data_IF_828454818196
#
_entry.id   IF_828454818196
#
_cell.length_a   1.000
_cell.length_b   1.000
_cell.length_c   1.000
_cell.angle_alpha   90.00
_cell.angle_beta   90.00
_cell.angle_gamma   90.00
#
_symmetry.space_group_name_H-M   'P 1'
#
loop_
_entity.id
_entity.type
_entity.pdbx_description
1 polymer ?
#
# COMPACT_ATOMS: atom_id res chain seq x y z
N UNK A 1 46.66 -58.47 39.71
CA UNK A 1 45.12 -58.49 40.48
C UNK A 1 44.78 -56.84 39.51
N UNK A 2 44.66 -56.71 38.23
CA UNK A 2 43.49 -56.35 37.47
C UNK A 2 42.76 -55.23 37.63
N UNK A 3 43.04 -54.16 36.70
CA UNK A 3 42.35 -53.16 36.37
C UNK A 3 41.21 -53.14 35.53
N UNK A 4 40.31 -52.60 35.89
CA UNK A 4 39.06 -52.49 34.88
C UNK A 4 38.55 -50.96 35.02
N UNK A 5 38.71 -50.81 33.21
CA UNK A 5 38.07 -49.49 32.71
C UNK A 5 36.53 -49.12 33.18
N UNK A 6 36.16 -48.13 33.44
CA UNK A 6 34.59 -47.70 33.29
C UNK A 6 34.25 -47.51 32.12
N UNK A 7 33.27 -48.05 31.76
CA UNK A 7 32.30 -47.91 30.30
C UNK A 7 31.24 -46.79 29.94
N UNK A 8 32.30 -46.31 29.23
CA UNK A 8 31.63 -44.79 28.71
C UNK A 8 30.50 -45.57 27.65
N UNK A 9 29.72 -45.34 27.67
CA UNK A 9 28.27 -45.58 26.55
C UNK A 9 27.95 -44.33 25.66
N UNK A 10 28.68 -44.09 24.53
CA UNK A 10 29.32 -43.10 23.44
C UNK A 10 27.62 -43.53 23.00
N UNK A 11 26.29 -42.72 23.40
CA UNK A 11 25.72 -42.75 22.49
C UNK A 11 25.44 -41.85 21.01
N UNK A 12 25.79 -42.32 19.96
CA UNK A 12 25.83 -41.91 18.72
C UNK A 12 24.72 -41.91 18.15
N UNK A 13 24.08 -40.31 17.94
CA UNK A 13 23.33 -40.10 17.42
C UNK A 13 23.05 -40.07 15.87
N UNK A 14 22.61 -41.16 15.49
CA UNK A 14 22.27 -41.01 14.23
C UNK A 14 21.45 -40.27 13.76
N UNK A 15 21.94 -39.33 13.35
CA UNK A 15 21.37 -38.12 11.92
C UNK A 15 20.78 -38.61 10.76
N UNK A 16 19.53 -38.81 10.59
CA UNK A 16 19.00 -39.92 9.53
C UNK A 16 19.77 -38.96 8.05
N UNK A 17 20.66 -39.62 7.52
CA UNK A 17 21.10 -39.31 6.38
C UNK A 17 20.12 -38.96 5.34
N UNK A 18 19.55 -37.89 5.32
CA UNK A 18 18.73 -37.15 4.20
C UNK A 18 19.21 -37.81 2.60
N UNK A 19 18.27 -38.26 2.03
CA UNK A 19 18.82 -38.66 0.59
C UNK A 19 18.88 -37.19 -0.05
N UNK A 20 19.92 -37.07 -0.32
CA UNK A 20 20.36 -35.91 -1.14
C UNK A 20 19.73 -36.73 -2.55
N UNK A 21 18.90 -36.22 -2.73
CA UNK A 21 18.40 -36.58 -4.34
C UNK A 21 17.11 -36.68 -4.64
N UNK A 22 16.12 -35.41 -4.96
CA UNK A 22 15.02 -34.58 -5.57
C UNK A 22 15.13 -33.70 -5.84
N UNK A 23 16.54 -32.71 -5.87
CA UNK A 23 15.81 -31.08 -5.77
C UNK A 23 16.91 -31.12 -7.81
N UNK A 24 15.94 -31.26 -8.80
CA UNK A 24 16.84 -31.73 -10.00
C UNK A 24 15.54 -30.92 -10.62
N UNK A 25 14.56 -30.35 -10.50
CA UNK A 25 13.45 -29.62 -11.55
C UNK A 25 13.02 -28.33 -10.97
N UNK A 26 13.53 -27.72 -10.27
CA UNK A 26 12.94 -26.25 -9.29
C UNK A 26 14.49 -25.64 -9.80
N UNK A 27 15.36 -25.84 -9.75
CA UNK A 27 16.80 -24.60 -9.40
C UNK A 27 17.41 -23.88 -10.58
N UNK A 28 16.72 -24.51 -11.79
CA UNK A 28 16.85 -23.68 -13.31
C UNK A 28 15.84 -22.37 -13.37
N UNK A 29 15.00 -22.71 -12.91
CA UNK A 29 14.09 -21.45 -12.98
C UNK A 29 14.04 -19.82 -11.93
N UNK A 30 14.69 -20.68 -10.72
CA UNK A 30 15.05 -19.55 -9.77
C UNK A 30 16.21 -18.71 -10.69
N UNK A 31 17.56 -19.14 -11.33
CA UNK A 31 18.46 -18.03 -12.01
C UNK A 31 17.80 -17.44 -12.99
N UNK A 32 17.22 -18.16 -14.00
CA UNK A 32 16.26 -17.13 -14.77
C UNK A 32 15.26 -16.26 -14.58
N UNK A 33 14.63 -15.98 -13.12
CA UNK A 33 13.79 -15.32 -12.81
C UNK A 33 14.73 -14.23 -11.75
N UNK A 34 15.67 -14.64 -11.06
CA UNK A 34 16.94 -14.11 -11.29
C UNK A 34 17.17 -13.10 -11.85
N UNK A 35 17.74 -13.72 -13.04
CA UNK A 35 18.19 -13.07 -14.24
C UNK A 35 17.32 -11.77 -14.41
N UNK A 36 15.89 -11.76 -14.25
CA UNK A 36 14.74 -11.18 -15.06
C UNK A 36 14.65 -9.50 -13.93
N UNK A 37 15.12 -9.87 -12.74
CA UNK A 37 15.56 -9.02 -11.66
C UNK A 37 16.59 -8.40 -11.42
N UNK A 38 17.50 -8.80 -12.21
CA UNK A 38 18.94 -8.23 -12.13
C UNK A 38 18.39 -6.77 -13.09
N UNK A 39 18.92 -5.84 -11.91
CA UNK A 39 18.97 -4.43 -11.88
C UNK A 39 19.88 -3.84 -12.70
N UNK A 40 20.28 -4.64 -13.92
CA UNK A 40 21.79 -3.94 -14.63
C UNK A 40 21.29 -4.48 -16.37
N UNK A 41 20.39 -3.58 -16.72
CA UNK A 41 19.89 -3.48 -18.26
C UNK A 41 19.21 -1.86 -18.69
N UNK A 42 19.08 -1.37 -20.05
CA UNK A 42 18.93 -0.14 -19.96
C UNK A 42 17.65 0.49 -19.54
N UNK A 43 17.83 2.01 -19.20
CA UNK A 43 17.06 2.92 -18.87
C UNK A 43 16.01 3.14 -19.36
N UNK A 44 14.76 2.29 -19.22
CA UNK A 44 13.23 3.12 -20.06
C UNK A 44 13.12 4.58 -19.85
N UNK A 45 12.46 4.89 -21.04
CA UNK A 45 11.90 6.31 -20.70
C UNK A 45 10.18 6.46 -21.58
N UNK A 46 9.44 7.05 -21.50
CA UNK A 46 8.31 6.99 -22.17
C UNK A 46 7.88 8.52 -22.30
N UNK A 47 7.78 9.20 -23.28
CA UNK A 47 7.18 10.68 -23.57
C UNK A 47 5.75 10.78 -23.93
N UNK A 48 5.24 11.25 -22.98
CA UNK A 48 3.71 11.45 -23.03
C UNK A 48 3.53 11.94 -24.26
N UNK A 49 2.45 11.13 -24.90
CA UNK A 49 1.67 11.34 -26.20
C UNK A 49 0.16 12.46 -25.77
N UNK A 50 -0.49 13.25 -26.84
CA UNK A 50 -1.63 13.88 -26.62
C UNK A 50 -2.78 12.86 -26.06
N UNK A 51 -3.42 12.75 -24.92
CA UNK A 51 -4.06 11.94 -24.46
C UNK A 51 -3.92 10.95 -23.70
N UNK A 52 -2.84 10.69 -23.05
CA UNK A 52 -1.84 10.03 -21.95
C UNK A 52 -2.87 10.39 -20.73
N UNK A 53 -2.62 9.01 -19.66
CA UNK A 53 -2.91 9.17 -18.54
C UNK A 53 -1.82 8.18 -17.90
N UNK A 54 -1.37 8.42 -16.72
CA UNK A 54 -0.26 7.58 -15.63
C UNK A 54 -0.82 5.90 -16.11
N UNK A 55 -2.21 5.89 -15.89
CA UNK A 55 -2.72 4.36 -15.92
C UNK A 55 -3.30 4.14 -17.30
N UNK A 56 -3.13 4.66 -18.29
CA UNK A 56 -2.92 4.23 -19.96
C UNK A 56 -1.51 4.25 -20.01
N UNK A 57 -0.63 5.09 -19.74
CA UNK A 57 0.71 4.50 -20.13
C UNK A 57 0.94 2.73 -19.38
N UNK A 58 1.25 2.94 -18.00
CA UNK A 58 1.25 1.95 -17.25
C UNK A 58 0.29 0.16 -18.20
N UNK A 59 -0.61 0.48 -18.71
CA UNK A 59 -0.74 -0.60 -19.36
C UNK A 59 -0.38 -0.89 -20.48
N UNK A 60 0.55 0.31 -21.42
CA UNK A 60 1.13 0.06 -22.43
C UNK A 60 2.69 -1.66 -21.35
N UNK A 61 3.05 -1.40 -20.18
CA UNK A 61 3.55 -1.99 -19.71
C UNK A 61 3.11 -3.24 -18.82
N UNK A 62 1.78 -3.54 -19.58
CA UNK A 62 0.70 -4.93 -18.88
C UNK A 62 0.20 -4.60 -17.77
N UNK A 63 0.18 -3.75 -17.09
CA UNK A 63 -0.70 -3.34 -16.23
C UNK A 63 -1.00 -1.89 -15.62
N UNK A 64 -2.23 -1.55 -16.04
CA UNK A 64 -2.78 0.29 -15.48
C UNK A 64 -2.37 0.49 -14.21
N UNK A 65 -2.42 -0.78 -13.21
CA UNK A 65 -2.22 -0.23 -11.51
C UNK A 65 -0.49 -0.21 -11.37
N UNK A 66 0.53 -0.18 -12.48
CA UNK A 66 1.70 -0.27 -12.24
C UNK A 66 1.84 1.49 -12.15
N UNK A 67 0.49 2.28 -12.46
CA UNK A 67 1.27 3.82 -13.03
C UNK A 67 2.17 4.48 -11.80
N UNK A 68 1.47 4.18 -10.33
CA UNK A 68 2.28 4.79 -9.07
C UNK A 68 3.55 4.56 -9.32
N UNK A 69 3.99 2.89 -9.50
CA UNK A 69 5.66 3.29 -9.39
C UNK A 69 6.43 4.07 -10.31
N UNK A 70 5.20 4.59 -11.31
CA UNK A 70 5.87 5.23 -12.60
C UNK A 70 5.57 6.84 -12.08
N UNK A 71 4.64 7.11 -11.38
CA UNK A 71 4.34 8.51 -10.86
C UNK A 71 6.00 8.69 -9.52
N UNK A 72 5.75 7.66 -8.69
CA UNK A 72 6.63 7.80 -7.49
C UNK A 72 8.34 8.12 -7.63
N UNK A 73 8.77 7.31 -9.11
CA UNK A 73 10.00 8.00 -9.66
C UNK A 73 10.29 8.85 -10.45
N UNK A 74 8.91 9.95 -11.05
CA UNK A 74 8.67 10.81 -11.49
C UNK A 74 8.20 12.27 -10.83
N UNK A 75 8.08 12.03 -9.23
CA UNK A 75 7.38 12.95 -8.65
C UNK A 75 7.58 14.04 -8.59
N UNK A 76 9.46 14.16 -8.81
CA UNK A 76 10.02 16.01 -8.79
C UNK A 76 9.70 16.30 -10.31
N UNK A 77 8.93 15.99 -11.26
CA UNK A 77 8.23 15.92 -12.32
C UNK A 77 7.23 16.02 -12.64
N UNK A 78 6.25 15.21 -12.12
CA UNK A 78 4.66 15.51 -12.12
C UNK A 78 4.27 16.16 -10.88
N UNK A 79 3.62 17.18 -10.95
CA UNK A 79 2.89 18.09 -9.91
C UNK A 79 1.49 17.60 -9.74
N UNK A 80 0.58 16.84 -10.95
CA UNK A 80 -0.55 15.81 -10.55
C UNK A 80 -0.72 14.54 -11.06
N UNK A 81 -0.52 13.77 -10.71
CA UNK A 81 -0.59 12.37 -11.62
C UNK A 81 -1.66 12.05 -12.57
N UNK A 82 -2.74 12.56 -11.93
CA UNK A 82 -3.87 12.88 -13.00
C UNK A 82 -3.98 13.52 -14.01
N UNK A 83 -2.57 14.66 -14.02
CA UNK A 83 -2.86 15.61 -15.11
C UNK A 83 -1.44 16.19 -15.91
N UNK A 84 -0.77 14.59 -16.40
CA UNK A 84 0.28 15.08 -17.48
C UNK A 84 0.20 15.44 -18.68
N UNK A 85 1.45 16.08 -18.82
CA UNK A 85 1.17 16.94 -20.06
C UNK A 85 1.80 16.72 -21.19
N UNK A 86 1.70 16.60 -22.89
CA UNK A 86 2.43 15.49 -23.80
C UNK A 86 3.72 16.73 -24.03
N UNK A 87 4.45 15.49 -24.42
CA UNK A 87 5.65 15.90 -25.17
C UNK A 87 6.92 15.79 -23.30
N UNK A 88 6.13 15.46 -22.56
CA UNK A 88 7.28 15.47 -21.15
C UNK A 88 7.96 13.68 -21.08
N UNK A 89 9.23 13.74 -20.92
CA UNK A 89 9.43 12.33 -20.64
C UNK A 89 9.81 11.63 -19.82
N UNK A 90 9.39 10.62 -19.13
CA UNK A 90 8.83 9.97 -17.82
C UNK A 90 10.05 8.64 -17.92
N UNK A 91 10.62 8.53 -16.61
CA UNK A 91 11.38 7.45 -16.51
C UNK A 91 10.20 6.56 -16.44
N UNK A 92 10.83 5.01 -16.71
CA UNK A 92 10.15 3.90 -16.44
C UNK A 92 10.47 2.80 -15.71
N UNK A 93 10.06 2.41 -14.04
CA UNK A 93 11.05 1.63 -13.38
C UNK A 93 11.34 0.01 -13.98
N UNK A 94 12.47 -0.54 -13.54
CA UNK A 94 13.05 -1.42 -14.17
C UNK A 94 11.95 -2.80 -14.37
N UNK A 95 11.56 -3.02 -13.34
CA UNK A 95 10.68 -4.05 -12.78
C UNK A 95 8.91 -3.23 -13.56
N UNK A 96 8.56 -2.51 -14.10
CA UNK A 96 7.81 -2.10 -14.69
C UNK A 96 7.46 -2.18 -16.10
N UNK A 97 9.10 -1.92 -16.55
CA UNK A 97 9.50 -1.95 -17.82
C UNK A 97 9.69 -3.29 -18.09
N UNK A 98 9.67 -4.18 -17.43
CA UNK A 98 10.10 -5.58 -17.77
C UNK A 98 8.54 -6.48 -16.68
N UNK A 99 8.04 -5.70 -16.86
CA UNK A 99 6.25 -6.67 -15.95
C UNK A 99 6.08 -7.82 -16.43
N UNK A 100 5.78 -8.39 -18.01
CA UNK A 100 4.98 -8.85 -18.73
C UNK A 100 6.60 -10.06 -18.60
N UNK A 101 7.51 -9.61 -18.82
CA UNK A 101 9.05 -10.74 -18.46
C UNK A 101 9.28 -11.50 -17.00
N UNK A 102 8.95 -10.58 -16.15
CA UNK A 102 8.78 -11.11 -14.87
C UNK A 102 8.47 -12.76 -14.54
N UNK A 103 6.84 -12.55 -14.96
CA UNK A 103 5.88 -13.49 -14.53
C UNK A 103 4.87 -13.27 -13.50
N UNK A 104 5.16 -12.22 -12.59
CA UNK A 104 4.94 -11.56 -11.60
C UNK A 104 3.44 -10.63 -11.80
N UNK A 105 2.84 -10.91 -10.75
CA UNK A 105 1.45 -10.09 -10.78
C UNK A 105 1.53 -8.46 -10.26
N UNK A 106 0.93 -7.80 -10.86
CA UNK A 106 1.17 -6.30 -10.78
C UNK A 106 1.69 -6.03 -9.28
N UNK A 107 0.87 -6.51 -8.43
CA UNK A 107 1.11 -6.41 -6.98
C UNK A 107 2.37 -6.89 -6.51
N UNK A 108 3.19 -8.06 -6.89
CA UNK A 108 4.21 -8.55 -6.54
C UNK A 108 5.14 -7.27 -7.03
N UNK A 109 5.45 -7.00 -8.18
CA UNK A 109 6.28 -5.49 -8.94
C UNK A 109 5.73 -4.27 -8.08
N UNK A 110 4.65 -3.93 -7.74
CA UNK A 110 4.24 -2.68 -6.59
C UNK A 110 4.90 -3.11 -5.37
N UNK A 111 4.95 -4.62 -4.86
CA UNK A 111 5.69 -4.73 -3.29
C UNK A 111 6.97 -4.27 -3.41
N UNK A 112 7.97 -4.25 -4.49
CA UNK A 112 9.39 -3.66 -4.46
C UNK A 112 9.67 -3.34 -6.13
N UNK A 113 8.73 -2.42 -6.36
CA UNK A 113 8.85 -1.90 -7.95
C UNK A 113 10.46 -1.03 -8.20
N UNK A 114 11.28 -0.92 -7.30
CA UNK A 114 12.61 0.11 -7.68
C UNK A 114 13.62 -0.99 -7.40
N UNK A 115 14.58 -1.14 -8.61
CA UNK A 115 16.04 -1.23 -8.60
C UNK A 115 16.96 -0.64 -7.31
N UNK A 116 16.54 0.77 -7.31
CA UNK A 116 17.40 2.00 -6.61
C UNK A 116 16.67 2.81 -5.85
N UNK A 117 16.12 2.03 -5.00
CA UNK A 117 15.05 3.30 -4.00
C UNK A 117 15.92 4.72 -3.54
N UNK A 118 16.72 4.95 -3.58
CA UNK A 118 17.65 5.87 -3.56
C UNK A 118 17.09 7.31 -4.28
N UNK A 119 16.99 7.18 -5.69
CA UNK A 119 16.77 7.10 -6.95
C UNK A 119 15.10 8.18 -6.90
N UNK A 120 14.46 7.61 -5.68
CA UNK A 120 12.65 8.10 -6.04
C UNK A 120 13.00 9.51 -5.17
N UNK A 121 12.48 10.32 -5.30
CA UNK A 121 12.53 11.71 -5.03
C UNK A 121 11.24 11.69 -4.19
N UNK A 122 11.36 11.55 -2.81
CA UNK A 122 10.14 10.96 -2.06
C UNK A 122 10.04 12.53 -1.83
N UNK A 123 10.46 13.23 -1.54
CA UNK A 123 10.07 14.39 -0.84
C UNK A 123 9.33 15.24 -1.96
N UNK A 124 9.08 14.95 -2.90
CA UNK A 124 7.80 15.09 -4.07
C UNK A 124 6.46 14.38 -4.78
N UNK A 125 6.66 13.42 -3.64
CA UNK A 125 5.10 12.45 -3.83
C UNK A 125 4.24 13.22 -2.85
N UNK A 126 3.41 13.36 -3.43
CA UNK A 126 2.08 13.92 -2.83
C UNK A 126 1.59 12.60 -2.66
N UNK A 127 1.37 12.03 -0.95
CA UNK A 127 0.48 10.83 -0.82
C UNK A 127 -0.35 11.55 -0.51
N UNK A 128 -1.78 12.26 -1.38
CA UNK A 128 -2.50 12.58 -1.31
C UNK A 128 -4.23 11.96 -2.63
N UNK A 129 -2.50 11.95 -3.56
CA UNK A 129 -2.87 10.93 -4.71
C UNK A 129 -2.69 9.51 -4.34
N UNK A 130 -1.95 9.46 -3.52
CA UNK A 130 -1.34 7.92 -3.41
C UNK A 130 -2.53 6.80 -2.68
N UNK A 131 -3.36 7.52 -1.84
CA UNK A 131 -4.04 7.51 -0.84
C UNK A 131 -5.17 6.62 -1.89
N UNK A 132 -5.38 6.82 -3.05
CA UNK A 132 -6.73 5.84 -3.96
C UNK A 132 -6.12 4.68 -4.47
N UNK A 133 -5.09 4.00 -3.64
CA UNK A 133 -4.71 2.56 -3.95
C UNK A 133 -3.53 2.16 -2.95
N UNK A 134 -3.00 3.08 -1.65
CA UNK A 134 -2.25 2.26 -0.85
C UNK A 134 -2.04 3.32 0.23
N UNK A 135 -3.00 2.32 1.77
CA UNK A 135 -2.33 2.89 2.67
C UNK A 135 -1.12 2.57 3.58
N UNK A 136 -0.48 1.60 3.29
CA UNK A 136 0.58 1.34 4.08
C UNK A 136 1.92 0.47 3.57
N UNK A 137 2.21 1.00 2.47
CA UNK A 137 3.85 0.32 1.75
C UNK A 137 4.69 1.23 0.61
N UNK A 138 3.33 2.89 0.09
CA UNK A 138 4.40 3.88 -0.53
C UNK A 138 4.53 4.69 0.67
N UNK A 139 3.71 4.72 0.97
CA UNK A 139 3.78 5.83 2.53
C UNK A 139 5.17 5.00 3.62
N UNK A 140 4.72 3.38 4.09
CA UNK A 140 6.07 2.59 4.45
C UNK A 140 7.09 3.00 3.88
N UNK A 141 7.01 2.97 2.49
CA UNK A 141 8.94 3.04 2.00
C UNK A 141 8.94 4.63 1.96
N UNK A 142 8.27 5.25 1.79
CA UNK A 142 9.00 7.08 1.63
C UNK A 142 8.57 7.61 3.50
N UNK A 143 8.21 7.11 4.28
CA UNK A 143 8.53 7.16 5.92
C UNK A 143 9.87 6.58 6.00
N UNK A 144 10.30 5.31 5.18
CA UNK A 144 10.92 4.81 6.24
C UNK A 144 12.32 5.52 5.43
N UNK A 145 12.25 5.90 4.31
CA UNK A 145 13.55 6.43 3.43
C UNK A 145 13.64 8.01 4.43
N UNK A 146 12.26 8.57 4.49
CA UNK A 146 12.63 10.15 5.51
C UNK A 146 12.75 9.24 7.16
N UNK A 147 12.65 8.81 7.27
CA UNK A 147 13.00 8.42 8.80
C UNK A 147 14.78 8.20 8.61
N UNK A 148 15.21 7.45 7.55
CA UNK A 148 16.64 7.22 7.05
C UNK A 148 17.67 8.27 6.84
N UNK A 149 16.70 9.32 6.55
CA UNK A 149 17.15 10.19 5.88
C UNK A 149 17.53 11.74 7.33
N UNK A 150 16.24 11.89 8.27
CA UNK A 150 16.32 12.27 9.16
C UNK A 150 17.38 12.18 10.37
N UNK A 151 17.50 10.55 10.42
CA UNK A 151 18.53 9.89 11.10
C UNK A 151 19.58 10.41 10.96
N UNK A 152 20.06 10.48 9.66
CA UNK A 152 21.32 10.77 9.17
C UNK A 152 21.49 12.64 9.54
N UNK A 153 20.94 13.17 9.36
CA UNK A 153 20.40 14.58 9.66
C UNK A 153 20.84 14.72 10.95
N UNK A 154 19.96 14.42 11.98
CA UNK A 154 20.00 14.44 13.47
C UNK A 154 21.17 13.77 14.01
N UNK A 155 22.04 12.70 13.42
CA UNK A 155 23.43 12.25 13.59
C UNK A 155 24.71 13.48 13.38
N UNK A 156 23.94 14.51 12.22
CA UNK A 156 25.23 15.27 11.92
C UNK A 156 24.65 16.61 13.00
N UNK A 157 23.61 16.97 12.86
CA UNK A 157 23.16 18.17 13.91
C UNK A 157 23.48 17.88 15.40
N UNK A 158 23.18 16.64 16.10
CA UNK A 158 23.89 16.10 17.40
C UNK A 158 25.45 16.50 17.35
N UNK A 159 26.05 16.65 16.47
CA UNK A 159 27.63 16.34 16.24
C UNK A 159 27.95 17.86 16.45
N UNK A 160 27.03 18.95 16.23
CA UNK A 160 27.42 20.21 15.97
C UNK A 160 27.00 21.65 17.24
N UNK A 161 25.95 20.60 17.54
CA UNK A 161 25.40 21.55 18.90
C UNK A 161 25.18 21.20 20.36
N UNK A 162 26.28 21.74 21.42
CA UNK A 162 25.92 21.69 22.41
C UNK A 162 25.68 23.32 22.87
N UNK A 163 24.69 23.33 23.29
CA UNK A 163 24.88 24.90 23.84
C UNK A 163 23.30 25.57 24.33
N UNK A 164 22.89 25.09 25.51
CA UNK A 164 21.68 25.55 25.78
C UNK A 164 21.10 26.88 26.27
N UNK A 165 20.14 27.03 26.11
CA UNK A 165 19.40 28.16 26.78
C UNK A 165 18.00 28.05 26.53
N UNK A 166 16.74 28.07 27.03
CA UNK A 166 16.40 28.66 28.45
C UNK A 166 15.25 27.70 29.11
N UNK A 167 15.52 26.49 29.65
CA UNK A 167 15.03 25.40 29.88
C UNK A 167 13.38 26.12 30.56
N UNK A 168 13.52 26.80 31.42
CA UNK A 168 12.46 27.48 32.29
C UNK A 168 10.96 28.32 31.41
N UNK A 169 11.64 28.00 29.96
CA UNK A 169 10.84 29.88 28.78
C UNK A 169 10.24 28.37 28.03
N UNK A 170 10.65 27.59 28.19
CA UNK A 170 10.19 26.42 27.04
C UNK A 170 9.34 25.29 27.56
N UNK A 171 9.44 24.71 28.95
CA UNK A 171 8.76 24.33 30.18
C UNK A 171 7.39 25.15 30.45
N UNK A 172 7.15 26.51 30.18
CA UNK A 172 6.21 27.15 30.72
C UNK A 172 4.99 27.80 29.57
N UNK A 173 5.86 27.31 28.40
CA UNK A 173 5.63 27.54 26.83
C UNK A 173 4.67 25.93 26.54
N UNK A 174 5.30 24.62 27.03
CA UNK A 174 4.70 23.56 26.94
C UNK A 174 3.75 23.37 27.41
N UNK A 175 3.58 24.20 29.30
CA UNK A 175 2.48 23.80 29.57
C UNK A 175 1.32 24.14 29.35
N UNK A 176 1.18 25.50 29.03
CA UNK A 176 0.46 26.71 28.51
C UNK A 176 -0.37 26.03 27.37
N UNK A 177 0.80 25.62 26.05
CA UNK A 177 0.36 24.86 24.71
C UNK A 177 -0.08 23.36 25.21
N UNK A 178 -0.37 22.53 25.87
CA UNK A 178 -0.69 21.55 26.44
C UNK A 178 -2.04 21.59 27.20
N UNK A 179 -2.45 22.64 27.59
CA UNK A 179 -3.27 23.15 28.67
C UNK A 179 -4.51 23.78 27.14
N UNK A 180 -4.12 24.44 26.61
CA UNK A 180 -5.09 25.46 25.55
C UNK A 180 -5.69 23.73 24.53
N UNK A 181 -4.58 23.14 24.38
CA UNK A 181 -5.34 21.82 23.40
C UNK A 181 -6.17 20.51 23.67
N UNK A 182 -5.56 20.30 25.34
CA UNK A 182 -6.85 19.60 26.30
C UNK A 182 -8.10 20.41 26.40
N UNK A 183 -7.93 21.90 26.13
CA UNK A 183 -9.51 21.95 26.42
C UNK A 183 -10.06 22.60 24.73
N UNK A 184 -9.45 22.24 23.95
CA UNK A 184 -10.07 22.55 22.38
C UNK A 184 -10.67 21.26 21.99
N UNK A 185 -9.56 20.27 22.97
CA UNK A 185 -10.61 18.23 22.46
C UNK A 185 -11.06 17.99 23.54
N UNK A 186 -11.47 18.05 24.44
CA UNK A 186 -12.48 18.20 25.29
C UNK A 186 -13.86 18.22 24.85
N UNK A 187 -14.03 19.81 24.56
CA UNK A 187 -15.07 20.26 23.60
C UNK A 187 -15.44 19.64 21.87
N UNK A 188 -14.23 19.13 21.35
CA UNK A 188 -14.90 18.44 20.28
C UNK A 188 -15.11 16.79 20.54
N UNK A 189 -14.22 16.05 21.35
CA UNK A 189 -14.97 14.99 21.43
C UNK A 189 -16.21 14.60 22.31
N UNK A 190 -16.84 15.61 23.25
CA UNK A 190 -18.01 15.22 23.75
C UNK A 190 -19.22 15.92 22.62
N UNK A 191 -19.15 16.39 21.43
CA UNK A 191 -19.97 16.53 20.64
C UNK A 191 -19.98 15.10 19.38
N UNK A 192 -18.94 14.90 18.83
CA UNK A 192 -18.78 13.67 18.30
C UNK A 192 -19.11 12.27 18.90
N UNK A 193 -18.66 11.86 20.35
CA UNK A 193 -18.97 11.02 21.29
C UNK A 193 -20.48 10.99 20.96
N UNK A 194 -21.40 11.88 21.03
CA UNK A 194 -22.85 11.92 21.45
C UNK A 194 -23.34 11.48 20.08
N UNK A 195 -22.55 12.36 19.21
CA UNK A 195 -23.03 12.03 17.55
C UNK A 195 -22.80 10.35 16.96
N UNK A 196 -21.89 9.96 17.32
CA UNK A 196 -21.24 8.72 17.45
C UNK A 196 -21.85 7.72 17.84
N UNK A 197 -22.14 7.92 19.36
CA UNK A 197 -23.35 7.10 20.34
C UNK A 197 -24.52 6.63 19.13
N UNK A 198 -25.22 8.04 18.81
CA UNK A 198 -26.40 8.35 18.72
C UNK A 198 -26.74 7.09 16.80
N UNK A 199 -25.55 7.36 16.13
CA UNK A 199 -25.43 6.57 14.77
C UNK A 199 -24.75 5.04 15.05
N UNK A 200 -24.03 4.87 16.16
CA UNK A 200 -23.38 3.46 16.41
C UNK A 200 -24.67 2.58 17.87
N UNK A 201 -25.67 3.16 17.84
CA UNK A 201 -26.76 2.46 18.74
C UNK A 201 -27.98 2.25 17.59
N UNK A 202 -27.98 2.92 16.30
CA UNK A 202 -29.03 2.24 15.67
C UNK A 202 -28.03 0.60 14.26
N UNK A 203 -26.96 0.89 14.67
CA UNK A 203 -25.44 -0.20 14.16
C UNK A 203 -26.25 -1.66 14.14
N UNK A 204 -26.64 -1.88 15.83
CA UNK A 204 -25.74 -2.72 16.71
C UNK A 204 -26.07 -4.58 16.05
N UNK A 205 -27.36 -4.89 15.22
CA UNK A 205 -27.68 -5.99 14.95
C UNK A 205 -27.56 -6.55 12.96
N UNK A 206 -26.37 -6.29 12.29
CA UNK A 206 -26.04 -7.07 11.23
C UNK A 206 -24.62 -6.84 11.04
N UNK A 207 -23.81 -7.96 11.29
CA UNK A 207 -22.11 -8.44 11.22
C UNK A 207 -22.04 -7.73 9.92
N UNK A 208 -21.26 -6.77 9.38
CA UNK A 208 -20.99 -7.07 7.96
C UNK A 208 -21.98 -6.71 6.81
N UNK A 209 -22.34 -5.48 6.66
CA UNK A 209 -23.23 -4.88 5.16
C UNK A 209 -22.73 -4.67 4.54
N UNK A 210 -22.76 -5.16 3.02
CA UNK A 210 -22.14 -5.03 1.84
C UNK A 210 -23.56 -4.57 1.16
N UNK A 211 -23.52 -2.93 0.39
CA UNK A 211 -24.41 -2.71 -0.31
C UNK A 211 -24.02 -2.33 -1.33
N UNK A 212 -25.07 -2.68 -2.57
CA UNK A 212 -25.07 -2.18 -4.11
C UNK A 212 -25.53 -1.40 -4.29
N UNK A 213 -24.54 -0.03 -4.44
CA UNK A 213 -25.15 1.12 -5.79
C UNK A 213 -25.03 1.21 -6.84
N UNK A 214 -24.30 0.04 -7.53
CA UNK A 214 -24.03 0.32 -8.97
C UNK A 214 -25.18 0.42 -9.49
N UNK A 215 -25.45 0.80 -10.96
CA UNK A 215 -26.27 1.39 -12.18
C UNK A 215 -26.26 1.09 -13.44
N UNK A 216 -25.12 0.65 -13.68
CA UNK A 216 -24.82 -0.39 -15.04
C UNK A 216 -24.17 -1.64 -14.95
N UNK A 217 -24.10 -1.70 -16.59
CA UNK A 217 -23.30 -3.45 -16.55
C UNK A 217 -22.11 -3.79 -15.67
N UNK A 218 -21.87 -2.84 -15.96
CA UNK A 218 -19.69 -2.43 -15.62
C UNK A 218 -19.95 -2.02 -14.33
N UNK A 219 -20.54 -1.52 -13.38
CA UNK A 219 -20.50 -1.41 -12.21
C UNK A 219 -21.32 -2.66 -11.78
N UNK A 220 -22.05 -3.62 -12.12
CA UNK A 220 -22.69 -4.72 -11.34
C UNK A 220 -21.55 -6.02 -11.70
N UNK A 221 -20.90 -5.73 -13.37
CA UNK A 221 -20.16 -7.12 -13.14
C UNK A 221 -18.55 -6.49 -12.33
N UNK A 222 -18.36 -5.62 -11.72
CA UNK A 222 -17.54 -4.91 -10.70
C UNK A 222 -17.91 -5.65 -9.38
N UNK A 223 -19.12 -5.31 -9.26
CA UNK A 223 -19.51 -5.80 -7.83
C UNK A 223 -20.26 -7.06 -7.66
N UNK A 224 -20.35 -7.91 -8.66
CA UNK A 224 -20.19 -9.37 -8.88
C UNK A 224 -19.13 -10.30 -8.26
N UNK A 225 -18.22 -9.66 -8.71
CA UNK A 225 -16.97 -10.27 -8.81
C UNK A 225 -16.55 -9.64 -7.45
N UNK A 226 -16.64 -8.25 -6.96
CA UNK A 226 -16.00 -8.20 -5.38
C UNK A 226 -17.09 -8.86 -4.22
N UNK A 227 -17.87 -8.86 -4.77
CA UNK A 227 -18.47 -9.52 -3.83
C UNK A 227 -18.36 -11.69 -3.78
N UNK A 228 -17.80 -11.75 -4.79
CA UNK A 228 -17.64 -13.41 -4.78
C UNK A 228 -16.43 -13.69 -4.18
N UNK A 229 -15.02 -12.65 -4.24
CA UNK A 229 -13.61 -12.90 -3.86
C UNK A 229 -14.03 -11.96 -2.34
N UNK A 230 -15.43 -11.09 -1.91
CA UNK A 230 -14.40 -10.97 -0.54
C UNK A 230 -14.75 -11.97 0.64
N UNK A 231 -13.77 -11.93 1.40
CA UNK A 231 -13.58 -12.54 2.58
C UNK A 231 -13.03 -11.48 3.62
N UNK A 232 -13.57 -11.73 4.90
CA UNK A 232 -13.48 -10.47 5.84
C UNK A 232 -12.38 -11.04 6.82
N UNK A 233 -11.51 -10.15 7.17
CA UNK A 233 -10.64 -10.52 8.54
C UNK A 233 -11.26 -11.25 9.34
N UNK A 234 -10.87 -11.92 10.07
CA UNK A 234 -11.35 -12.93 11.30
C UNK A 234 -11.85 -11.60 12.66
N UNK A 235 -10.43 -10.86 12.66
CA UNK A 235 -10.88 -9.84 13.19
C UNK A 235 -11.92 -8.63 13.19
N UNK A 236 -12.53 -8.85 11.86
CA UNK A 236 -13.57 -7.96 11.57
C UNK A 236 -14.87 -7.96 11.71
N UNK A 237 -14.98 -6.32 12.57
CA UNK A 237 -16.86 -6.74 12.90
C UNK A 237 -17.43 -5.28 12.90
N UNK A 238 -18.87 -5.19 12.77
CA UNK A 238 -19.85 -4.12 12.79
C UNK A 238 -19.24 -3.05 11.50
N UNK A 239 -18.83 -3.46 10.09
CA UNK A 239 -18.00 -2.85 8.92
C UNK A 239 -19.11 -2.47 8.13
N UNK A 240 -19.70 -1.67 7.44
CA UNK A 240 -20.26 -1.51 6.39
C UNK A 240 -19.15 -1.12 5.33
N UNK A 241 -19.43 -1.82 3.67
CA UNK A 241 -19.02 -2.11 3.06
C UNK A 241 -20.23 -1.51 1.70
N UNK A 242 -20.05 -0.25 0.68
CA UNK A 242 -20.41 0.58 0.00
C UNK A 242 -19.99 0.38 -1.33
N UNK A 243 -20.48 0.02 -2.27
CA UNK A 243 -20.10 0.27 -3.81
C UNK A 243 -21.26 1.06 -4.38
N UNK A 244 -20.62 2.32 -5.04
CA UNK A 244 -21.00 3.25 -5.85
C UNK A 244 -20.78 3.53 -6.83
N UNK A 245 -21.14 3.53 -8.38
CA UNK A 245 -21.43 3.79 -8.96
C UNK A 245 -21.71 5.72 -9.81
N UNK A 246 -20.51 6.26 -10.41
CA UNK A 246 -21.17 7.50 -10.47
C UNK A 246 -20.68 7.54 -12.67
N UNK A 247 -22.09 7.85 -13.43
CA UNK A 247 -21.44 7.79 -14.61
C UNK A 247 -20.64 9.08 -15.40
N UNK A 248 -19.60 8.70 -16.14
CA UNK A 248 -18.60 9.58 -16.17
C UNK A 248 -18.79 9.83 -17.83
N UNK A 249 -19.68 10.79 -18.49
CA UNK A 249 -20.03 11.31 -19.81
C UNK A 249 -18.56 11.23 -20.88
N UNK A 250 -18.50 10.21 -21.65
CA UNK A 250 -17.60 10.17 -22.80
C UNK A 250 -16.59 9.33 -22.49
N UNK A 251 -16.26 9.05 -20.42
CA UNK A 251 -15.12 8.33 -20.62
C UNK A 251 -15.04 7.26 -19.52
N UNK A 252 -16.14 6.50 -19.67
CA UNK A 252 -16.72 5.41 -18.86
C UNK A 252 -17.47 5.34 -17.51
N UNK A 253 -17.37 4.88 -16.46
CA UNK A 253 -18.11 4.88 -15.37
C UNK A 253 -16.96 4.71 -14.14
N UNK A 254 -17.16 5.88 -13.12
CA UNK A 254 -16.13 5.66 -12.06
C UNK A 254 -16.66 4.63 -10.93
N UNK A 255 -16.55 3.97 -10.27
CA UNK A 255 -16.90 3.13 -9.16
C UNK A 255 -15.37 3.28 -8.23
N UNK A 256 -16.17 3.41 -6.72
CA UNK A 256 -15.93 3.93 -5.77
C UNK A 256 -16.41 2.33 -5.03
N UNK A 257 -15.44 2.24 -3.43
CA UNK A 257 -15.80 1.41 -2.84
C UNK A 257 -15.84 1.94 -1.36
N UNK A 258 -16.76 2.41 -0.54
CA UNK A 258 -16.48 2.69 1.03
C UNK A 258 -16.40 1.77 2.02
N UNK A 259 -15.91 1.91 3.21
CA UNK A 259 -15.99 1.25 4.23
C UNK A 259 -16.72 2.27 5.45
N UNK A 260 -17.91 2.00 6.55
CA UNK A 260 -17.98 3.10 6.97
C UNK A 260 -18.24 4.63 6.57
N UNK A 261 -18.47 4.70 5.71
CA UNK A 261 -18.42 6.30 4.80
C UNK A 261 -17.27 6.59 4.75
N UNK A 262 -15.88 5.98 4.83
CA UNK A 262 -14.43 6.48 4.03
C UNK A 262 -13.89 5.80 2.83
N UNK A 263 -14.16 5.96 1.35
CA UNK A 263 -13.46 5.62 0.15
C UNK A 263 -12.35 5.36 0.64
N UNK A 264 -12.20 3.95 0.45
CA UNK A 264 -11.02 3.00 0.10
C UNK A 264 -10.41 2.40 -1.14
N UNK A 265 -10.96 2.88 -2.46
CA UNK A 265 -11.01 2.70 -3.15
C UNK A 265 -11.84 3.40 -4.36
N UNK A 266 -11.62 4.13 -4.98
CA UNK A 266 -11.89 4.54 -6.79
C UNK A 266 -11.34 4.78 -7.90
N UNK A 267 -11.89 4.01 -9.09
CA UNK A 267 -11.21 3.73 -10.24
C UNK A 267 -11.98 3.79 -11.47
N UNK A 268 -11.67 4.78 -12.56
CA UNK A 268 -12.40 4.78 -13.69
C UNK A 268 -12.36 3.27 -14.90
N UNK A 269 -13.44 2.57 -14.75
CA UNK A 269 -13.74 1.52 -14.84
C UNK A 269 -14.37 1.82 -16.48
N UNK A 270 -13.77 0.89 -17.50
CA UNK A 270 -13.40 0.51 -19.18
C UNK A 270 -14.69 -0.57 -19.03
N UNK A 271 -14.98 -0.95 -20.12
CA UNK A 271 -16.47 -2.44 -20.22
C UNK A 271 -15.47 -2.86 -20.65
N UNK A 272 -14.24 -3.69 -20.06
CA UNK A 272 -13.60 -4.44 -20.70
C UNK A 272 -13.29 -5.45 -19.24
N UNK A 273 -13.94 -6.93 -19.41
CA UNK A 273 -13.71 -7.76 -18.31
C UNK A 273 -12.57 -8.25 -17.40
N UNK A 274 -11.26 -8.28 -18.66
CA UNK A 274 -10.29 -8.20 -17.76
C UNK A 274 -9.77 -7.02 -16.58
N UNK A 275 -9.98 -5.59 -17.29
CA UNK A 275 -9.90 -4.64 -16.42
C UNK A 275 -10.84 -4.47 -15.36
N UNK A 276 -12.38 -4.81 -15.03
CA UNK A 276 -12.91 -5.01 -14.19
C UNK A 276 -12.93 -5.92 -13.01
N UNK A 277 -12.29 -7.09 -13.64
CA UNK A 277 -11.77 -8.77 -12.32
C UNK A 277 -10.84 -7.82 -12.07
N UNK A 278 -9.54 -7.31 -12.72
CA UNK A 278 -7.95 -6.89 -11.96
C UNK A 278 -8.83 -5.72 -10.71
N UNK A 279 -9.41 -4.57 -11.56
CA UNK A 279 -9.89 -3.26 -10.42
C UNK A 279 -10.48 -4.42 -9.49
N UNK A 280 -11.65 -5.56 -9.47
CA UNK A 280 -12.24 -5.61 -8.25
C UNK A 280 -11.50 -6.39 -7.67
N UNK A 281 -10.59 -7.15 -7.88
CA UNK A 281 -9.33 -8.05 -7.02
C UNK A 281 -8.95 -7.19 -6.27
N UNK A 282 -8.08 -5.99 -6.88
CA UNK A 282 -7.45 -4.39 -6.08
C UNK A 282 -8.45 -4.07 -4.84
N UNK A 283 -10.06 -3.89 -5.23
CA UNK A 283 -10.63 -3.26 -4.29
C UNK A 283 -10.76 -4.09 -2.73
N UNK A 284 -11.21 -5.46 -3.15
CA UNK A 284 -11.17 -6.52 -2.47
C UNK A 284 -10.32 -6.37 -1.65
N UNK A 285 -8.91 -6.22 -1.91
CA UNK A 285 -8.14 -6.45 -0.93
C UNK A 285 -7.29 -5.01 -0.77
N UNK A 286 -7.87 -4.02 -0.80
CA UNK A 286 -7.82 -3.25 -0.41
C UNK A 286 -8.75 -2.75 1.40
N UNK A 287 -10.15 -3.00 0.63
CA UNK A 287 -11.37 -2.65 2.10
C UNK A 287 -10.79 -3.63 3.03
N UNK A 288 -9.95 -5.28 2.68
CA UNK A 288 -9.28 -6.09 3.40
C UNK A 288 -8.69 -5.63 4.83
N UNK A 289 -7.10 -4.87 3.53
CA UNK A 289 -6.27 -4.44 4.06
C UNK A 289 -6.85 -3.14 5.22
N UNK A 290 -7.92 -2.07 5.04
CA UNK A 290 -8.45 -1.05 5.80
C UNK A 290 -8.68 -1.97 6.77
N UNK A 291 -9.90 -2.80 6.35
CA UNK A 291 -10.45 -3.59 7.80
C UNK A 291 -9.56 -4.20 8.54
N UNK A 292 -8.41 -4.41 8.36
CA UNK A 292 -7.48 -5.40 9.26
C UNK A 292 -6.76 -4.02 10.10
N UNK A 293 -6.35 -3.03 9.70
CA UNK A 293 -5.17 -2.11 10.59
C UNK A 293 -6.05 -0.67 10.94
N UNK A 294 -7.29 -0.41 10.54
CA UNK A 294 -8.36 0.33 11.21
C UNK A 294 -9.14 -0.18 12.08
N UNK A 295 -8.73 -1.17 12.97
CA UNK A 295 -9.60 -2.33 14.07
C UNK A 295 -9.64 -1.18 15.20
N UNK A 296 -8.92 -0.35 15.23
CA UNK A 296 -8.70 0.09 16.78
C UNK A 296 -9.04 1.45 17.29
N UNK A 297 -10.01 1.72 16.09
CA UNK A 297 -10.81 3.06 16.76
C UNK A 297 -11.74 2.72 17.24
N UNK A 298 -11.93 1.49 17.59
CA UNK A 298 -13.20 1.19 18.99
C UNK A 298 -12.74 0.48 19.85
N UNK A 299 -11.69 1.01 20.64
CA UNK A 299 -11.43 1.02 22.17
C UNK A 299 -12.72 1.68 22.80
N UNK A 300 -13.64 1.29 23.23
CA UNK A 300 -14.72 1.37 24.17
C UNK A 300 -13.87 1.73 25.88
N UNK A 301 -14.04 3.27 25.92
CA UNK A 301 -14.04 3.65 27.44
C UNK A 301 -15.16 3.61 28.06
#
# INVERSE_FOLDING_TARGET
MITKPLNIILILLLLPVLPAGAGGLYADQDEEIAGLISCEEPKETYTIEEGDHLFGIAEKYGSGFLWEAIYALNADRIANPHFVRPGKTLEIPHKVYRFEETGMTAQQVLDDPFCESSRVPVEFINLEYSEIMYEDRLLTFVQNELEARRQKELEKEAEDTVGVEDEEALEKFREAFEALVREEEQEEETAEQRQAEAEQRMFVEIDGMIHDETRSKVGRDFYDIFYSNWQPPEEASNYSIRITEQPAPNLGTIVAVEVNNTETFRTRLQPRYDLIEEASEFAVRRTYIYLRDHQQQFQIY
#
